data_IF_660979351194
#
_entry.id   IF_660979351194
#
_cell.length_a   1.000
_cell.length_b   1.000
_cell.length_c   1.000
_cell.angle_alpha   90.00
_cell.angle_beta   90.00
_cell.angle_gamma   90.00
#
_symmetry.space_group_name_H-M   'P 1'
#
loop_
_entity.id
_entity.type
_entity.pdbx_description
1 polymer ?
#
# COMPACT_ATOMS: atom_id res chain seq x y z
N UNK A 1 42.62 60.66 -16.77
CA UNK A 1 42.59 59.19 -17.29
C UNK A 1 41.89 58.25 -16.09
N UNK A 2 40.77 58.06 -16.16
CA UNK A 2 39.81 57.56 -16.86
C UNK A 2 40.40 55.96 -17.48
N UNK A 3 39.61 54.97 -17.07
CA UNK A 3 39.12 53.33 -17.75
C UNK A 3 39.46 52.81 -16.39
N UNK A 4 38.70 51.81 -16.08
CA UNK A 4 37.67 51.07 -16.91
C UNK A 4 36.75 50.21 -16.05
N UNK A 5 35.23 50.18 -15.83
CA UNK A 5 34.54 49.36 -15.04
C UNK A 5 34.48 48.32 -15.60
N UNK A 6 34.53 47.07 -14.73
CA UNK A 6 34.34 45.43 -15.66
C UNK A 6 33.01 45.06 -14.17
N UNK A 7 31.64 45.09 -15.24
CA UNK A 7 31.15 44.61 -15.28
C UNK A 7 30.61 43.38 -15.67
N UNK A 8 30.48 42.42 -15.04
CA UNK A 8 30.01 40.58 -15.68
C UNK A 8 28.98 40.38 -15.01
N UNK A 9 27.68 40.52 -15.44
CA UNK A 9 26.50 39.84 -15.01
C UNK A 9 27.07 38.52 -15.95
N UNK A 10 27.00 37.09 -15.33
CA UNK A 10 27.07 36.39 -16.62
C UNK A 10 26.17 34.95 -15.99
N UNK A 11 24.74 34.98 -16.69
CA UNK A 11 23.98 34.23 -16.41
C UNK A 11 23.85 32.90 -16.37
N UNK A 12 23.05 32.76 -14.77
CA UNK A 12 22.51 31.30 -14.62
C UNK A 12 21.71 30.80 -15.82
N UNK A 13 22.10 30.23 -16.74
CA UNK A 13 21.27 29.51 -17.87
C UNK A 13 20.54 27.87 -17.02
N UNK A 14 19.44 28.21 -16.48
CA UNK A 14 18.64 26.88 -16.08
C UNK A 14 18.82 25.86 -17.02
N UNK A 15 20.11 24.71 -16.90
CA UNK A 15 19.35 23.47 -17.67
C UNK A 15 18.46 22.48 -17.00
N UNK A 16 17.45 23.17 -17.43
CA UNK A 16 16.37 22.40 -17.59
C UNK A 16 16.31 20.76 -18.54
N UNK A 17 17.15 20.19 -18.10
CA UNK A 17 17.19 18.87 -18.75
C UNK A 17 15.97 18.23 -18.85
N UNK A 18 15.38 18.65 -19.90
CA UNK A 18 14.02 17.56 -20.43
C UNK A 18 14.07 16.29 -20.62
N UNK A 19 13.99 15.00 -19.76
CA UNK A 19 13.92 13.88 -19.47
C UNK A 19 12.92 13.49 -21.29
N UNK A 20 13.45 12.91 -22.18
CA UNK A 20 12.29 12.60 -22.95
C UNK A 20 11.78 12.00 -22.83
N UNK A 21 10.07 11.70 -23.06
CA UNK A 21 8.90 11.03 -23.20
C UNK A 21 8.96 10.44 -24.00
N UNK A 22 9.45 8.89 -23.87
CA UNK A 22 9.85 7.80 -24.56
C UNK A 22 8.42 7.07 -24.50
N UNK A 23 7.33 7.30 -24.71
CA UNK A 23 6.08 6.23 -24.31
C UNK A 23 6.67 5.36 -25.37
N UNK A 24 6.78 4.42 -25.11
CA UNK A 24 7.42 2.89 -25.42
C UNK A 24 5.62 2.41 -25.23
N UNK A 25 4.93 2.09 -27.14
CA UNK A 25 3.84 1.75 -27.36
C UNK A 25 3.89 0.39 -27.18
N UNK A 26 3.34 -0.35 -26.37
CA UNK A 26 3.15 -1.81 -25.95
C UNK A 26 1.79 -2.42 -27.22
N UNK A 27 1.81 -3.43 -28.26
CA UNK A 27 1.41 -3.82 -28.58
C UNK A 27 -0.23 -4.57 -28.17
N UNK A 28 -1.73 -4.12 -28.30
CA UNK A 28 -2.80 -4.87 -27.63
C UNK A 28 -3.15 -6.03 -28.76
N UNK A 29 -2.26 -6.89 -27.76
CA UNK A 29 -3.12 -8.49 -28.16
C UNK A 29 -4.08 -8.61 -27.83
N UNK A 30 -5.41 -9.38 -28.57
CA UNK A 30 -6.80 -9.75 -27.92
C UNK A 30 -6.86 -10.08 -27.15
N UNK A 31 -8.00 -10.28 -26.75
CA UNK A 31 -8.32 -10.70 -25.18
C UNK A 31 -8.61 -11.72 -25.05
N UNK A 32 -7.74 -12.64 -24.53
CA UNK A 32 -8.19 -14.15 -23.60
C UNK A 32 -9.11 -13.95 -23.03
N UNK A 33 -9.71 -15.10 -22.91
CA UNK A 33 -10.75 -15.95 -21.93
C UNK A 33 -10.53 -15.33 -20.22
N UNK A 34 -9.67 -15.48 -19.86
CA UNK A 34 -9.09 -15.13 -18.73
C UNK A 34 -9.12 -13.60 -18.58
N UNK A 35 -9.57 -12.33 -19.40
CA UNK A 35 -9.77 -11.34 -19.26
C UNK A 35 -11.44 -10.93 -18.83
N UNK A 36 -12.17 -12.10 -18.89
CA UNK A 36 -13.38 -11.82 -19.00
C UNK A 36 -14.06 -12.24 -17.61
N UNK A 37 -13.19 -12.86 -16.64
CA UNK A 37 -13.28 -13.62 -15.43
C UNK A 37 -12.66 -12.50 -14.62
N UNK A 38 -11.87 -11.72 -15.10
CA UNK A 38 -11.13 -10.75 -14.36
C UNK A 38 -11.90 -9.77 -13.66
N UNK A 39 -12.85 -9.04 -14.72
CA UNK A 39 -13.83 -8.16 -14.19
C UNK A 39 -14.68 -8.50 -13.45
N UNK A 40 -15.68 -9.41 -13.48
CA UNK A 40 -16.59 -10.16 -12.77
C UNK A 40 -15.89 -10.53 -11.45
N UNK A 41 -14.60 -11.38 -11.04
CA UNK A 41 -13.61 -10.79 -9.96
C UNK A 41 -13.55 -9.82 -9.26
N UNK A 42 -13.42 -8.95 -10.01
CA UNK A 42 -13.49 -7.58 -9.35
C UNK A 42 -14.27 -7.03 -8.85
N UNK A 43 -15.98 -7.05 -9.69
CA UNK A 43 -17.14 -6.80 -9.12
C UNK A 43 -17.73 -7.19 -7.78
N UNK A 44 -17.46 -8.43 -7.79
CA UNK A 44 -17.72 -9.44 -6.70
C UNK A 44 -16.37 -9.05 -5.55
N UNK A 45 -15.64 -8.83 -5.75
CA UNK A 45 -14.81 -8.43 -4.16
C UNK A 45 -15.02 -7.18 -3.93
N UNK A 46 -15.46 -6.51 -4.95
CA UNK A 46 -16.15 -5.13 -4.58
C UNK A 46 -17.58 -4.97 -3.80
N UNK A 47 -18.05 -6.05 -3.92
CA UNK A 47 -19.33 -6.14 -3.45
C UNK A 47 -19.32 -6.57 -1.57
N UNK A 48 -18.02 -8.17 -1.60
CA UNK A 48 -17.40 -8.49 0.08
C UNK A 48 -16.76 -7.26 0.33
N UNK A 49 -16.03 -6.44 0.35
CA UNK A 49 -15.98 -5.46 0.93
C UNK A 49 -17.03 -4.16 1.35
N UNK A 50 -17.88 -4.03 0.71
CA UNK A 50 -19.15 -3.59 1.10
C UNK A 50 -19.64 -4.40 2.11
N UNK A 51 -19.78 -4.90 2.36
CA UNK A 51 -20.52 -6.50 3.21
C UNK A 51 -20.14 -6.09 4.05
N UNK A 52 -17.99 -6.36 4.01
CA UNK A 52 -17.82 -6.26 5.65
C UNK A 52 -17.23 -4.55 5.92
N UNK A 53 -17.71 -3.76 5.41
CA UNK A 53 -17.94 -2.43 5.99
C UNK A 53 -18.99 -2.33 6.77
N UNK A 54 -20.53 -2.62 6.15
CA UNK A 54 -21.45 -2.73 6.54
C UNK A 54 -21.64 -3.38 7.90
N UNK A 55 -20.67 -4.76 8.03
CA UNK A 55 -20.67 -5.43 9.33
C UNK A 55 -19.83 -5.03 10.64
N UNK A 56 -19.02 -3.91 9.92
CA UNK A 56 -18.07 -3.27 10.63
C UNK A 56 -19.03 -2.04 11.50
N UNK A 57 -19.67 -2.14 10.65
CA UNK A 57 -20.27 -0.48 11.10
C UNK A 57 -21.76 -0.93 12.12
N UNK A 58 -21.89 -2.09 11.76
CA UNK A 58 -23.10 -2.93 12.76
C UNK A 58 -22.17 -3.61 13.99
N UNK A 59 -20.94 -3.35 14.39
CA UNK A 59 -20.11 -3.81 15.24
C UNK A 59 -20.25 -5.13 14.98
N UNK A 60 -19.80 -6.36 14.21
CA UNK A 60 -19.73 -7.88 13.79
C UNK A 60 -18.51 -8.00 13.07
N UNK A 61 -17.67 -7.83 13.34
CA UNK A 61 -16.12 -7.61 13.39
C UNK A 61 -15.69 -9.19 12.97
N UNK A 62 -16.41 -10.25 13.12
CA UNK A 62 -16.13 -11.30 12.84
C UNK A 62 -16.62 -11.75 11.22
N UNK A 63 -17.69 -11.63 10.72
CA UNK A 63 -18.32 -11.04 9.65
C UNK A 63 -17.44 -10.15 8.65
N UNK A 64 -17.28 -9.00 8.96
CA UNK A 64 -16.46 -8.29 8.62
C UNK A 64 -15.04 -8.97 7.87
N UNK A 65 -14.48 -9.46 8.90
CA UNK A 65 -12.93 -9.86 8.90
C UNK A 65 -13.31 -11.15 7.37
N UNK A 66 -13.99 -11.73 7.71
CA UNK A 66 -14.18 -12.96 6.67
C UNK A 66 -14.55 -12.47 5.49
N UNK A 67 -15.63 -11.52 5.07
CA UNK A 67 -15.85 -11.11 3.58
C UNK A 67 -14.58 -9.88 3.34
N UNK A 68 -13.90 -9.74 3.85
CA UNK A 68 -12.50 -8.88 3.62
C UNK A 68 -11.66 -9.80 3.12
N UNK A 69 -11.52 -10.56 3.82
CA UNK A 69 -10.59 -11.78 3.23
C UNK A 69 -11.23 -12.22 1.98
N UNK A 70 -12.22 -12.58 1.71
CA UNK A 70 -12.90 -13.41 0.72
C UNK A 70 -12.67 -12.21 -0.83
N UNK A 71 -13.15 -11.22 -0.26
CA UNK A 71 -12.92 -10.17 -1.53
C UNK A 71 -11.45 -9.96 -1.66
N UNK A 72 -10.03 -10.16 -0.89
CA UNK A 72 -8.93 -10.19 -0.99
C UNK A 72 -8.34 -11.12 -1.85
N UNK A 73 -9.39 -12.58 -1.40
CA UNK A 73 -8.91 -13.81 -2.06
C UNK A 73 -9.26 -14.25 -3.73
N UNK A 74 -10.42 -13.07 -4.21
CA UNK A 74 -10.91 -13.09 -5.39
C UNK A 74 -10.12 -12.30 -5.95
N UNK A 75 -9.82 -10.94 -5.30
CA UNK A 75 -9.14 -9.97 -6.47
C UNK A 75 -7.68 -11.23 -6.45
N UNK A 76 -6.98 -11.60 -5.47
CA UNK A 76 -5.62 -12.59 -5.40
C UNK A 76 -5.58 -13.89 -6.72
N UNK A 77 -6.84 -13.74 -7.29
CA UNK A 77 -7.16 -15.28 -8.43
C UNK A 77 -6.86 -14.65 -9.62
N UNK A 78 -6.49 -13.56 -9.31
CA UNK A 78 -5.91 -13.38 -10.92
C UNK A 78 -4.49 -14.06 -11.49
N UNK A 79 -4.54 -15.14 -12.06
CA UNK A 79 -3.56 -15.65 -13.12
C UNK A 79 -2.47 -14.79 -13.74
N UNK A 80 -1.43 -15.04 -12.57
CA UNK A 80 -0.21 -13.95 -12.62
C UNK A 80 0.57 -14.72 -14.07
N UNK A 81 0.49 -16.06 -14.55
CA UNK A 81 0.68 -16.66 -15.77
C UNK A 81 -0.07 -16.52 -16.75
N UNK A 82 -0.97 -15.49 -17.13
CA UNK A 82 -1.49 -15.75 -18.15
C UNK A 82 -1.48 -14.11 -18.38
N UNK A 83 -0.56 -13.88 -19.27
CA UNK A 83 -0.89 -12.58 -20.28
C UNK A 83 -1.94 -11.24 -19.66
N UNK A 84 -1.00 -9.95 -19.11
CA UNK A 84 -1.91 -8.40 -19.22
C UNK A 84 -2.75 -8.47 -20.12
N UNK A 85 -3.87 -7.52 -19.22
CA UNK A 85 -4.55 -7.83 -19.73
C UNK A 85 -4.35 -5.62 -20.35
N UNK A 86 -5.50 -6.02 -21.68
CA UNK A 86 -5.12 -4.84 -22.45
C UNK A 86 -6.26 -3.82 -21.61
N UNK A 87 -7.32 -4.24 -21.09
CA UNK A 87 -7.85 -3.07 -20.14
C UNK A 87 -7.60 -3.78 -18.85
N UNK A 88 -6.83 -2.86 -18.06
CA UNK A 88 -6.96 -2.50 -16.95
C UNK A 88 -8.13 -1.93 -15.65
N UNK A 89 -8.87 -2.59 -15.18
CA UNK A 89 -9.81 -1.65 -14.68
C UNK A 89 -9.55 -0.65 -14.33
N UNK A 90 -8.56 0.06 -13.48
CA UNK A 90 -8.15 1.00 -13.12
C UNK A 90 -7.76 1.96 -14.55
N UNK A 91 -7.78 1.79 -15.52
CA UNK A 91 -7.51 2.40 -16.88
C UNK A 91 -9.42 2.43 -17.51
N UNK A 92 -10.04 2.10 -16.81
CA UNK A 92 -11.64 2.15 -17.25
C UNK A 92 -12.40 3.34 -16.48
N UNK A 93 -12.64 3.77 -15.66
CA UNK A 93 -13.02 4.95 -15.20
C UNK A 93 -13.11 5.49 -13.59
N UNK A 94 -11.39 5.65 -13.30
CA UNK A 94 -11.37 6.62 -12.56
C UNK A 94 -9.89 7.34 -12.14
N UNK A 95 -10.30 8.67 -11.76
CA UNK A 95 -9.12 9.82 -11.45
C UNK A 95 -8.10 9.30 -10.11
N UNK A 96 -8.20 8.15 -9.56
CA UNK A 96 -7.54 7.69 -8.88
C UNK A 96 -6.17 7.62 -9.30
N UNK A 97 -5.41 8.33 -9.04
CA UNK A 97 -3.35 8.90 -9.18
C UNK A 97 -2.76 8.24 -8.34
N UNK A 98 -3.64 7.80 -6.50
CA UNK A 98 -3.02 7.41 -5.84
C UNK A 98 -2.51 6.04 -6.02
N UNK A 99 -3.10 5.32 -7.22
CA UNK A 99 -2.81 3.90 -7.69
C UNK A 99 -1.48 3.72 -8.43
N UNK A 100 -1.60 4.83 -9.52
CA UNK A 100 -0.17 5.27 -10.55
C UNK A 100 1.44 5.67 -9.35
N UNK A 101 0.99 5.99 -8.53
CA UNK A 101 2.26 7.02 -7.85
C UNK A 101 3.53 5.39 -7.31
N UNK A 102 4.32 5.65 -7.44
CA UNK A 102 5.49 4.50 -6.95
C UNK A 102 6.25 5.43 -6.31
N UNK A 103 6.89 5.07 -5.57
CA UNK A 103 7.81 5.98 -4.73
C UNK A 103 9.15 4.55 -4.06
N UNK A 104 10.29 4.72 -4.13
CA UNK A 104 11.69 4.23 -4.01
C UNK A 104 11.57 3.69 -3.05
N UNK A 105 10.94 4.10 -1.92
CA UNK A 105 10.92 3.49 -0.60
C UNK A 105 9.78 2.64 -0.10
N UNK A 106 8.65 2.63 -0.95
CA UNK A 106 7.64 1.63 -1.13
C UNK A 106 7.95 0.20 -2.52
N UNK A 107 8.69 0.81 -3.45
CA UNK A 107 9.13 -0.63 -4.03
C UNK A 107 10.12 -1.38 -3.58
N UNK A 108 11.19 -0.66 -2.21
CA UNK A 108 12.40 -1.44 -1.54
C UNK A 108 11.84 -2.39 -0.72
N UNK A 109 10.27 -1.60 -0.18
CA UNK A 109 9.47 -2.41 1.21
C UNK A 109 8.85 -3.64 0.49
N UNK A 110 7.81 -3.96 -0.73
CA UNK A 110 7.44 -4.51 -1.63
C UNK A 110 8.42 -5.53 -2.08
N UNK A 111 9.06 -5.12 -2.61
CA UNK A 111 10.57 -5.99 -2.69
C UNK A 111 10.92 -7.05 -1.64
N UNK A 112 11.64 -6.85 -0.35
CA UNK A 112 11.81 -7.11 0.16
C UNK A 112 10.99 -8.22 0.98
N UNK A 113 9.64 -7.34 0.89
CA UNK A 113 8.43 -8.16 1.32
C UNK A 113 8.10 -9.46 0.42
N UNK A 114 7.86 -9.74 -0.72
CA UNK A 114 8.26 -10.77 -1.63
C UNK A 114 9.33 -11.60 -1.36
N UNK A 115 10.44 -10.96 -1.22
CA UNK A 115 11.86 -11.98 -1.08
C UNK A 115 11.20 -12.93 0.48
N UNK A 116 10.94 -11.81 1.05
CA UNK A 116 10.90 -13.04 2.51
C UNK A 116 9.80 -13.45 2.91
N UNK A 117 8.77 -13.03 2.18
CA UNK A 117 7.73 -14.22 1.81
C UNK A 117 7.96 -15.83 0.85
N UNK A 118 8.73 -15.61 0.03
CA UNK A 118 9.51 -16.24 -0.63
C UNK A 118 10.13 -17.30 -0.44
N UNK A 119 11.27 -16.87 0.74
CA UNK A 119 11.97 -17.29 1.58
C UNK A 119 11.64 -18.08 2.77
N UNK A 120 10.24 -17.66 3.24
CA UNK A 120 9.65 -18.81 3.79
C UNK A 120 8.59 -19.92 3.62
N UNK A 121 9.05 -19.65 2.33
CA UNK A 121 8.29 -20.99 1.33
C UNK A 121 6.00 -20.07 1.42
N UNK A 122 6.02 -19.19 1.80
CA UNK A 122 4.29 -18.49 2.01
C UNK A 122 4.05 -17.68 0.55
N UNK A 123 4.89 -17.44 -0.74
CA UNK A 123 5.04 -17.60 -1.92
C UNK A 123 5.70 -18.80 -2.74
N UNK A 124 5.48 -19.08 -3.79
CA UNK A 124 6.28 -20.01 -4.66
C UNK A 124 7.41 -19.07 -5.16
N UNK A 125 8.38 -19.11 -5.12
CA UNK A 125 9.42 -18.34 -6.54
C UNK A 125 9.42 -17.48 -7.85
N UNK A 126 8.28 -18.15 -8.13
CA UNK A 126 7.92 -17.72 -9.71
C UNK A 126 6.05 -17.69 -9.50
N UNK A 127 5.68 -16.69 -9.77
CA UNK A 127 6.38 -15.30 -10.60
C UNK A 127 7.26 -14.01 -9.28
N UNK A 128 7.36 -14.10 -8.18
CA UNK A 128 7.35 -13.44 -6.91
C UNK A 128 8.80 -12.87 -6.57
N UNK A 129 9.56 -13.87 -7.17
CA UNK A 129 11.48 -13.40 -6.94
C UNK A 129 11.45 -12.48 -8.60
N UNK A 130 10.57 -12.52 -9.87
CA UNK A 130 10.53 -12.03 -10.75
C UNK A 130 10.32 -10.03 -10.57
N UNK A 131 9.10 -10.93 -9.79
CA UNK A 131 8.39 -8.82 -9.37
C UNK A 131 9.52 -8.29 -8.45
N UNK A 132 10.05 -9.25 -7.27
CA UNK A 132 11.05 -8.31 -6.80
C UNK A 132 11.99 -7.62 -7.14
N UNK A 133 12.75 -8.55 -8.68
CA UNK A 133 13.85 -7.91 -8.93
C UNK A 133 12.90 -7.16 -9.59
N UNK A 134 12.06 -7.06 -10.64
CA UNK A 134 12.00 -5.91 -11.34
C UNK A 134 11.31 -4.59 -10.27
N UNK A 135 10.94 -4.20 -9.34
CA UNK A 135 11.08 -3.62 -8.24
C UNK A 135 12.01 -3.03 -8.10
N UNK A 136 13.66 -3.98 -7.76
CA UNK A 136 14.01 -3.21 -7.80
C UNK A 136 15.30 -2.43 -8.61
N UNK A 137 14.91 -3.19 -9.82
CA UNK A 137 15.49 -2.54 -11.46
C UNK A 137 14.59 -1.28 -11.52
N UNK A 138 12.89 -0.97 -11.32
CA UNK A 138 12.76 0.54 -11.45
C UNK A 138 13.12 1.74 -9.93
N UNK A 139 13.33 0.94 -8.86
CA UNK A 139 14.17 1.79 -7.93
C UNK A 139 14.81 2.72 -8.64
N UNK A 140 16.42 2.54 -8.65
CA UNK A 140 17.18 3.51 -9.53
C UNK A 140 16.70 4.61 -10.90
N UNK A 141 15.49 3.88 -11.43
CA UNK A 141 15.03 5.02 -12.31
C UNK A 141 14.08 6.32 -11.40
N UNK A 142 13.96 5.91 -10.30
CA UNK A 142 12.79 7.25 -10.23
C UNK A 142 13.19 8.00 -9.30
N UNK A 143 13.24 9.37 -9.36
CA UNK A 143 13.75 10.35 -8.95
C UNK A 143 13.90 10.01 -7.16
N UNK A 144 15.04 11.26 -6.80
CA UNK A 144 15.57 10.68 -5.52
C UNK A 144 14.46 12.12 -4.47
N UNK A 145 14.49 13.28 -4.85
CA UNK A 145 13.76 14.89 -4.78
C UNK A 145 12.52 14.07 -4.52
N UNK A 146 11.63 13.35 -4.76
CA UNK A 146 10.11 12.99 -4.43
C UNK A 146 9.67 11.65 -4.01
N UNK A 147 9.25 11.64 -3.15
CA UNK A 147 8.14 10.72 -2.28
C UNK A 147 7.96 9.59 -3.27
N UNK A 148 7.25 10.01 -3.56
CA UNK A 148 6.47 9.34 -5.13
C UNK A 148 5.69 10.17 -6.29
N UNK A 149 6.02 9.41 -7.63
CA UNK A 149 5.51 9.80 -8.89
C UNK A 149 4.89 9.27 -9.51
N UNK A 150 4.37 9.62 -10.39
CA UNK A 150 3.35 9.30 -11.38
C UNK A 150 3.83 7.85 -11.98
N UNK A 151 4.07 6.63 -12.48
CA UNK A 151 4.31 5.68 -13.24
C UNK A 151 3.09 5.40 -14.51
N UNK A 152 3.35 6.02 -15.55
CA UNK A 152 2.55 5.17 -16.88
C UNK A 152 2.62 3.66 -16.54
N UNK A 153 1.04 3.40 -16.74
CA UNK A 153 0.51 2.00 -16.76
C UNK A 153 1.49 1.49 -18.74
N UNK A 154 1.67 0.12 -18.38
CA UNK A 154 2.63 -0.72 -19.72
C UNK A 154 3.95 -0.68 -19.46
N UNK A 155 4.25 -0.12 -18.12
CA UNK A 155 5.80 0.09 -18.07
C UNK A 155 6.18 -1.45 -17.49
N UNK A 156 5.60 -2.47 -17.15
CA UNK A 156 6.39 -3.68 -17.26
C UNK A 156 4.56 -4.83 -16.54
N UNK A 157 4.94 -5.73 -17.55
CA UNK A 157 3.15 -6.64 -16.84
C UNK A 157 3.35 -7.08 -15.64
N UNK A 158 3.84 -7.48 -15.27
CA UNK A 158 4.65 -8.34 -13.79
C UNK A 158 3.85 -6.77 -12.85
N UNK A 159 4.90 -5.37 -13.10
CA UNK A 159 4.59 -4.64 -12.15
C UNK A 159 2.80 -3.89 -12.10
N UNK A 160 2.61 -3.77 -13.19
CA UNK A 160 0.97 -3.56 -13.82
C UNK A 160 -0.01 -4.08 -12.91
N UNK A 161 0.65 -5.85 -12.56
CA UNK A 161 -0.26 -6.68 -11.91
C UNK A 161 -0.10 -6.91 -10.52
N UNK A 162 1.19 -6.36 -10.12
CA UNK A 162 1.17 -6.62 -8.21
C UNK A 162 1.45 -5.41 -7.75
N UNK A 163 1.33 -4.13 -8.23
CA UNK A 163 2.19 -2.89 -7.82
C UNK A 163 0.25 -2.76 -6.80
N UNK A 164 0.72 -2.11 -5.50
CA UNK A 164 -0.67 -2.10 -4.91
C UNK A 164 -1.86 -3.02 -5.08
N UNK A 165 -1.35 -4.31 -5.02
CA UNK A 165 -2.24 -5.39 -4.23
C UNK A 165 -1.87 -5.92 -3.36
N UNK A 166 -2.54 -6.57 -2.85
CA UNK A 166 -2.30 -8.08 -1.86
C UNK A 166 -2.14 -9.05 -2.24
N UNK A 167 -0.94 -9.75 -2.99
CA UNK A 167 -0.18 -11.21 -3.27
C UNK A 167 -0.15 -11.94 -2.35
N UNK A 168 -0.40 -11.50 -0.90
CA UNK A 168 -0.30 -12.64 0.26
C UNK A 168 -1.30 -12.29 1.26
N UNK A 169 -1.91 -12.82 1.85
CA UNK A 169 -2.49 -12.33 3.11
C UNK A 169 -2.96 -13.57 3.91
N UNK A 170 -1.97 -13.41 4.91
CA UNK A 170 -1.96 -14.77 6.10
C UNK A 170 -3.69 -13.90 7.09
N UNK A 171 -4.35 -15.09 7.20
CA UNK A 171 -5.01 -15.16 8.04
C UNK A 171 -4.94 -14.94 9.40
N UNK A 172 -5.18 -14.06 9.96
CA UNK A 172 -4.51 -13.16 11.89
C UNK A 172 -5.28 -14.32 12.33
N UNK A 173 -4.42 -15.57 12.91
CA UNK A 173 -4.44 -16.99 13.41
C UNK A 173 -5.56 -16.03 15.05
N UNK A 174 -6.68 -16.72 15.63
CA UNK A 174 -6.94 -16.62 17.01
C UNK A 174 -5.25 -16.63 17.67
N UNK A 175 -5.57 -16.07 19.12
CA UNK A 175 -4.26 -16.22 19.89
C UNK A 175 -5.06 -17.76 20.76
N UNK A 176 -3.52 -18.26 21.27
CA UNK A 176 -3.92 -19.69 21.86
C UNK A 176 -4.76 -19.49 22.95
N UNK A 177 -5.70 -20.02 23.44
CA UNK A 177 -6.57 -20.73 24.76
C UNK A 177 -5.50 -19.98 25.39
N UNK A 178 -6.99 -19.33 26.42
CA UNK A 178 -5.93 -18.68 27.83
C UNK A 178 -5.65 -17.29 27.90
N UNK A 179 -5.21 -17.06 26.30
CA UNK A 179 -4.20 -16.00 26.31
C UNK A 179 -5.28 -14.42 26.10
N UNK A 180 -4.85 -13.46 26.23
CA UNK A 180 -5.82 -12.45 25.76
C UNK A 180 -5.03 -11.16 25.45
N UNK A 181 -5.70 -10.34 24.49
CA UNK A 181 -5.25 -9.40 23.66
C UNK A 181 -4.34 -8.26 24.54
N UNK A 182 -5.36 -7.64 25.60
CA UNK A 182 -4.92 -6.30 26.13
C UNK A 182 -4.18 -7.28 27.14
N UNK A 183 -3.23 -6.94 27.35
CA UNK A 183 -2.04 -6.34 28.38
C UNK A 183 -2.89 -6.71 29.83
N UNK A 184 -2.68 -7.35 30.83
CA UNK A 184 -3.18 -7.18 32.04
C UNK A 184 -2.99 -6.21 32.81
N UNK A 185 -1.86 -5.61 32.50
CA UNK A 185 -1.46 -4.04 33.18
C UNK A 185 -2.09 -3.15 32.56
N UNK A 186 -2.90 -3.48 31.72
CA UNK A 186 -3.64 -1.97 30.57
C UNK A 186 -4.27 -1.62 31.62
N UNK A 187 -4.60 -0.26 32.16
CA UNK A 187 -5.43 0.58 32.53
C UNK A 187 -6.20 1.37 32.00
N UNK A 188 -7.42 1.02 31.27
CA UNK A 188 -8.19 2.24 30.31
C UNK A 188 -8.34 2.79 31.21
N UNK A 189 -8.92 3.28 32.38
CA UNK A 189 -9.54 4.01 32.86
C UNK A 189 -8.28 5.73 33.43
N UNK A 190 -7.27 5.03 33.60
CA UNK A 190 -6.53 5.83 33.13
C UNK A 190 -5.69 6.32 32.24
N UNK A 191 -5.90 5.58 31.36
CA UNK A 191 -5.76 5.99 29.60
C UNK A 191 -6.96 7.30 29.35
N UNK A 192 -7.91 7.15 30.00
CA UNK A 192 -9.49 8.11 29.68
C UNK A 192 -8.79 9.32 30.20
N UNK A 193 -8.37 9.15 31.65
CA UNK A 193 -8.13 10.20 32.53
C UNK A 193 -7.11 10.59 31.73
N UNK A 194 -6.14 10.30 31.23
CA UNK A 194 -4.97 10.66 30.64
C UNK A 194 -5.64 11.93 29.30
N UNK A 195 -6.25 11.04 28.71
CA UNK A 195 -7.21 11.96 27.96
C UNK A 195 -8.21 13.36 27.78
N UNK A 196 -8.17 12.79 29.32
CA UNK A 196 -9.09 14.37 29.82
C UNK A 196 -8.30 15.08 30.57
N UNK A 197 -7.08 15.11 30.45
CA UNK A 197 -6.46 16.06 31.67
C UNK A 197 -5.04 16.62 30.37
N UNK A 198 -4.84 16.07 29.18
CA UNK A 198 -3.89 16.45 28.79
C UNK A 198 -4.34 17.57 27.58
N UNK A 199 -3.92 18.44 27.98
CA UNK A 199 -3.73 19.61 27.36
C UNK A 199 -2.92 19.90 25.92
N UNK A 200 -3.07 19.95 24.83
CA UNK A 200 -2.66 20.27 23.61
C UNK A 200 -1.45 21.80 24.02
N UNK A 201 -0.61 21.57 23.12
CA UNK A 201 0.14 23.25 22.98
C UNK A 201 -0.63 24.02 22.56
N UNK A 202 -0.47 25.25 22.29
CA UNK A 202 -0.98 26.46 22.02
C UNK A 202 -0.71 26.50 20.59
N UNK A 203 0.13 26.01 20.17
CA UNK A 203 0.25 25.50 18.65
C UNK A 203 -0.65 25.43 17.55
N UNK A 204 -1.32 24.21 18.39
CA UNK A 204 -2.41 22.83 18.05
C UNK A 204 -3.62 23.59 17.80
N UNK A 205 -4.22 24.30 18.79
CA UNK A 205 -5.43 25.16 18.74
C UNK A 205 -6.04 25.61 17.47
N UNK A 206 -6.48 24.54 16.53
CA UNK A 206 -7.16 24.51 15.17
C UNK A 206 -8.39 23.90 15.71
N UNK A 207 -9.48 24.29 15.86
CA UNK A 207 -10.99 23.47 16.31
C UNK A 207 -11.21 23.53 17.86
N UNK A 208 -11.40 23.98 18.06
CA UNK A 208 -12.35 24.01 19.66
C UNK A 208 -11.96 22.67 20.77
N UNK A 209 -11.39 23.39 21.79
CA UNK A 209 -11.30 22.85 23.36
C UNK A 209 -10.84 21.06 23.37
N UNK A 210 -9.41 20.65 22.70
CA UNK A 210 -9.37 19.31 22.48
C UNK A 210 -8.70 19.25 23.65
N UNK A 211 -9.02 18.52 25.03
CA UNK A 211 -8.02 17.88 25.72
C UNK A 211 -7.97 16.28 24.35
N UNK A 212 -6.43 15.82 24.38
CA UNK A 212 -6.36 15.68 22.70
C UNK A 212 -5.43 14.43 22.62
N UNK A 213 -4.36 14.20 23.38
CA UNK A 213 -3.43 12.85 22.76
C UNK A 213 -3.28 12.15 24.68
N UNK A 214 -4.05 10.65 24.74
CA UNK A 214 -3.37 9.49 25.40
C UNK A 214 -2.29 8.98 24.86
N UNK A 215 -1.29 8.16 25.48
CA UNK A 215 0.13 7.22 25.18
C UNK A 215 -0.35 5.93 26.22
N UNK A 216 -1.18 4.88 25.43
CA UNK A 216 -0.68 3.42 25.63
C UNK A 216 0.33 2.42 25.50
N UNK A 217 1.18 2.55 26.16
CA UNK A 217 2.24 1.65 26.75
C UNK A 217 1.50 0.26 26.96
N UNK A 218 2.53 -0.57 26.43
CA UNK A 218 1.93 -1.93 26.97
C UNK A 218 0.53 -2.18 26.93
N UNK A 219 -0.55 -2.05 25.89
CA UNK A 219 -1.53 -2.23 25.67
C UNK A 219 -1.93 -3.48 25.27
N UNK A 220 -1.06 -3.86 24.13
CA UNK A 220 -0.53 -5.50 23.84
C UNK A 220 -0.51 -6.13 24.74
N UNK A 221 -0.64 -7.72 25.26
CA UNK A 221 0.09 -8.72 25.45
C UNK A 221 1.47 -8.80 24.75
N UNK A 222 2.06 -9.21 25.17
CA UNK A 222 3.25 -9.74 24.53
C UNK A 222 2.65 -10.67 23.14
N UNK A 223 2.29 -11.93 23.53
CA UNK A 223 1.55 -13.06 22.71
C UNK A 223 1.01 -11.77 21.40
N UNK A 224 -0.02 -11.21 21.68
CA UNK A 224 -1.07 -10.23 21.10
C UNK A 224 0.16 -9.57 20.01
N UNK A 225 0.79 -9.45 20.45
CA UNK A 225 2.12 -8.09 19.71
C UNK A 225 2.68 -8.82 18.97
N UNK A 226 2.86 -10.27 19.27
CA UNK A 226 3.90 -10.99 18.57
C UNK A 226 3.14 -11.40 17.25
N UNK A 227 2.00 -12.13 17.54
CA UNK A 227 1.13 -12.52 16.29
C UNK A 227 0.55 -11.54 15.85
N UNK A 228 0.16 -10.01 16.09
CA UNK A 228 -0.01 -8.88 14.79
C UNK A 228 1.54 -8.69 14.20
N UNK A 229 2.59 -8.53 14.94
CA UNK A 229 4.21 -8.32 14.42
C UNK A 229 3.89 -9.51 12.71
N UNK A 230 4.23 -11.19 13.20
CA UNK A 230 3.90 -11.80 12.16
C UNK A 230 2.96 -11.55 11.36
N UNK A 231 1.69 -11.34 11.48
CA UNK A 231 0.72 -11.02 10.54
C UNK A 231 1.12 -9.96 9.88
N UNK A 232 1.73 -8.72 10.36
CA UNK A 232 2.33 -7.67 9.22
C UNK A 232 3.72 -8.19 8.63
N UNK A 233 4.39 -8.72 8.70
CA UNK A 233 5.41 -9.33 7.80
C UNK A 233 5.68 -10.58 7.03
N UNK A 234 3.90 -11.14 7.00
CA UNK A 234 3.31 -12.49 6.75
C UNK A 234 2.39 -11.30 5.89
N UNK A 235 2.07 -10.93 5.61
CA UNK A 235 0.63 -9.78 4.31
C UNK A 235 1.31 -8.82 4.00
N UNK A 236 0.66 -8.81 2.56
CA UNK A 236 1.06 -7.58 1.66
C UNK A 236 -0.48 -6.76 1.31
N UNK A 237 -0.71 -6.46 2.75
CA UNK A 237 -1.87 -5.43 2.25
C UNK A 237 -2.21 -4.01 2.64
N UNK A 238 -0.52 -3.79 2.44
CA UNK A 238 -0.37 -2.08 2.88
C UNK A 238 -0.85 -1.16 2.01
N UNK A 239 -1.83 -1.47 0.88
CA UNK A 239 -2.78 -0.73 -0.01
C UNK A 239 -3.45 -0.51 -0.29
N UNK A 240 -3.83 -2.06 0.13
CA UNK A 240 -5.23 -2.66 0.01
C UNK A 240 -6.70 -1.92 0.57
N UNK A 241 -6.38 -1.06 1.27
CA UNK A 241 -7.49 -0.34 1.80
C UNK A 241 -7.44 1.02 1.73
N UNK A 242 -7.79 1.40 0.06
CA UNK A 242 -8.32 3.04 0.31
C UNK A 242 -9.22 2.56 -0.77
N UNK A 243 -10.16 2.74 -0.54
CA UNK A 243 -11.56 2.65 -1.51
C UNK A 243 -10.81 4.04 -2.82
N UNK A 244 -10.77 2.98 -3.79
CA UNK A 244 -10.57 3.47 -4.81
C UNK A 244 -11.90 4.28 -5.72
#
# INVERSE_FOLDING_TARGET
MLGALCRLCGGVAALAGTLPRAAVAAAVGAPGAAQAEEPRAWAEARRLEREAEDAMVRGDLAVAAIRYLEACQLQRAADFGADCPAAHPLLAGGDDRGFKRAGRLKLRHDAEQLEHLVALGKLPARPYSQVASIYRQLIPKLPLEHAAVDVAPGIHKLYDRTYNRALHLTQPGRLPVGQRMLSPQFDASALERQFRESELPPEAHGCEAQNGIAHADGLLSEVALAKLHQWCLESTMWFASRPG
#
